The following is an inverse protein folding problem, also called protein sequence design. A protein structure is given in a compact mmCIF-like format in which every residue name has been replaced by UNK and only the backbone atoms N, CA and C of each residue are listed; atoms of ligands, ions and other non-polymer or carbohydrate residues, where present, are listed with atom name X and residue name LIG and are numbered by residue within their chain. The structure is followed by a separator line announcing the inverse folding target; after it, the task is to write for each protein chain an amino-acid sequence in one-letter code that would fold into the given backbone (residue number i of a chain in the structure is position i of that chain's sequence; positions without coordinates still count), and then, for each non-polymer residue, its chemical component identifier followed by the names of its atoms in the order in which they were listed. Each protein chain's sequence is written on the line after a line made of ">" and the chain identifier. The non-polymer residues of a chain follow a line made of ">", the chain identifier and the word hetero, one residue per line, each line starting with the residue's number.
data_IF_458805323190
#
_entry.id   IF_458805323190
#
_cell.length_a   1.000
_cell.length_b   1.000
_cell.length_c   1.000
_cell.angle_alpha   90.00
_cell.angle_beta   90.00
_cell.angle_gamma   90.00
#
_symmetry.space_group_name_H-M   'P 1'
#
loop_
_entity.id
_entity.type
_entity.pdbx_description
1 polymer ?
#
# COMPACT_ATOMS: atom_id res chain seq x y z
N UNK A 1 -2.43 -17.62 11.95
CA UNK A 1 -2.06 -18.99 12.20
C UNK A 1 -3.30 -19.17 12.80
N UNK A 2 -4.27 -18.08 13.67
CA UNK A 2 -5.41 -18.90 14.39
C UNK A 2 -6.17 -18.63 13.60
N UNK A 3 -6.10 -17.80 12.48
CA UNK A 3 -7.30 -18.10 11.36
C UNK A 3 -7.21 -18.67 10.27
N UNK A 4 -6.29 -19.47 10.25
CA UNK A 4 -5.97 -19.80 8.80
C UNK A 4 -6.19 -21.51 8.91
N UNK A 5 -6.81 -21.85 9.94
CA UNK A 5 -6.78 -22.99 9.75
C UNK A 5 -8.66 -23.48 9.68
N UNK A 6 -8.98 -21.95 9.82
CA UNK A 6 -10.83 -21.68 9.16
C UNK A 6 -10.60 -20.92 7.92
N UNK A 7 -9.45 -21.25 7.30
CA UNK A 7 -9.75 -20.91 5.96
C UNK A 7 -9.70 -19.27 5.96
N UNK A 8 -9.31 -18.19 7.13
CA UNK A 8 -9.20 -17.10 6.88
C UNK A 8 -8.15 -16.72 6.71
N UNK A 9 -7.45 -15.48 5.42
CA UNK A 9 -6.51 -15.12 5.53
C UNK A 9 -6.63 -13.35 5.89
N UNK A 10 -5.56 -13.47 6.79
CA UNK A 10 -5.46 -11.84 7.20
C UNK A 10 -3.88 -11.02 6.87
N UNK A 11 -3.72 -10.37 6.32
CA UNK A 11 -3.02 -9.04 5.16
C UNK A 11 -3.08 -8.09 5.89
N UNK A 12 -1.68 -7.44 6.21
CA UNK A 12 -1.89 -5.70 6.26
C UNK A 12 -1.76 -4.74 4.80
N UNK A 13 -2.32 -4.01 4.46
CA UNK A 13 -1.97 -3.01 3.78
C UNK A 13 -1.40 -1.70 3.65
N UNK A 14 -0.48 -0.84 3.53
CA UNK A 14 0.34 0.19 4.28
C UNK A 14 0.66 1.17 3.49
N UNK A 15 -0.31 1.85 2.70
CA UNK A 15 -0.17 3.00 1.51
C UNK A 15 0.62 3.92 2.40
N UNK A 16 1.78 4.07 1.55
CA UNK A 16 2.21 5.74 1.46
C UNK A 16 1.30 7.03 1.51
N UNK A 17 1.54 8.45 1.35
CA UNK A 17 1.22 9.35 1.29
C UNK A 17 0.00 9.18 0.01
N UNK A 18 -1.23 9.27 0.08
CA UNK A 18 -2.22 9.39 -1.65
C UNK A 18 -2.30 11.01 -1.44
N UNK A 19 -2.55 11.14 -2.33
CA UNK A 19 -2.60 12.79 -2.90
C UNK A 19 -3.69 13.26 -2.53
N UNK A 20 -3.88 13.69 -2.03
CA UNK A 20 -5.29 14.55 -0.79
C UNK A 20 -5.11 16.06 -1.04
N UNK A 21 -5.80 16.94 0.11
CA UNK A 21 -5.50 18.10 0.36
C UNK A 21 -4.34 18.69 1.47
N UNK A 22 -3.02 18.26 1.05
CA UNK A 22 -1.96 18.30 1.52
C UNK A 22 -1.54 19.82 1.68
N UNK A 23 -0.77 20.14 2.69
CA UNK A 23 -0.25 21.67 2.22
C UNK A 23 1.23 21.94 0.98
N UNK A 24 1.56 22.75 0.44
CA UNK A 24 2.63 22.57 -0.86
C UNK A 24 3.33 22.58 -0.20
N UNK A 25 3.81 22.26 1.33
CA UNK A 25 5.60 22.22 1.89
C UNK A 25 5.60 20.95 1.99
N UNK A 26 4.80 20.55 2.16
CA UNK A 26 4.38 18.89 3.03
C UNK A 26 4.36 17.97 1.99
N UNK A 27 3.65 18.55 0.40
CA UNK A 27 3.51 17.50 -0.54
C UNK A 27 5.04 17.21 -1.53
N UNK A 28 5.78 18.93 -1.14
CA UNK A 28 7.49 19.13 -1.29
C UNK A 28 8.25 17.79 -0.60
N UNK A 29 8.33 18.30 0.84
CA UNK A 29 9.03 17.47 1.62
C UNK A 29 8.76 16.00 1.20
N UNK A 30 7.56 15.09 1.03
CA UNK A 30 7.18 13.95 0.80
C UNK A 30 7.78 13.82 -0.51
N UNK A 31 7.41 14.16 -1.66
CA UNK A 31 8.30 14.15 -2.65
C UNK A 31 9.38 13.67 -3.13
N UNK A 32 10.43 14.32 -2.37
CA UNK A 32 11.97 14.09 -2.06
C UNK A 32 12.39 12.54 -1.93
N UNK A 33 11.38 11.91 -0.46
CA UNK A 33 11.77 11.01 -0.18
C UNK A 33 11.63 9.61 -1.15
N UNK A 34 10.34 10.23 -2.01
CA UNK A 34 10.11 8.79 -3.17
C UNK A 34 10.69 8.94 -4.33
N UNK A 35 10.95 7.56 -4.33
CA UNK A 35 12.03 6.90 -5.18
C UNK A 35 11.01 6.78 -6.76
N UNK A 36 10.06 6.19 -6.95
CA UNK A 36 9.32 6.54 -8.06
C UNK A 36 8.28 7.56 -7.98
N UNK A 37 8.63 8.16 -9.39
CA UNK A 37 7.92 9.11 -9.77
C UNK A 37 7.66 10.83 -8.92
N UNK A 38 8.37 10.38 -7.75
CA UNK A 38 8.54 11.58 -7.14
C UNK A 38 7.55 12.28 -6.69
N UNK A 39 6.20 11.58 -6.43
CA UNK A 39 5.35 12.12 -6.12
C UNK A 39 4.58 11.19 -4.74
N UNK A 40 2.93 11.76 -4.24
CA UNK A 40 2.32 11.16 -3.80
C UNK A 40 1.71 10.05 -4.10
N UNK A 41 1.13 9.03 -4.01
CA UNK A 41 0.50 7.74 -4.38
C UNK A 41 -0.87 8.85 -5.18
N UNK A 42 -1.41 8.26 -6.04
CA UNK A 42 -2.92 8.37 -6.62
C UNK A 42 -3.49 6.58 -6.28
N UNK A 43 -5.05 7.34 -5.53
CA UNK A 43 -6.04 6.33 -5.52
C UNK A 43 -5.70 5.24 -6.28
N UNK A 44 -5.61 5.18 -7.66
CA UNK A 44 -5.34 4.25 -8.60
C UNK A 44 -4.05 3.33 -8.11
N UNK A 45 -3.14 3.72 -7.37
CA UNK A 45 -1.72 2.90 -7.16
C UNK A 45 -2.04 2.46 -6.09
N UNK A 46 -3.07 2.41 -5.10
CA UNK A 46 -3.05 1.70 -4.13
C UNK A 46 -4.65 0.16 -4.51
N UNK A 47 -6.07 0.91 -5.30
CA UNK A 47 -6.69 0.06 -5.17
C UNK A 47 -6.48 -1.42 -5.92
N UNK A 48 -5.57 -1.60 -7.14
CA UNK A 48 -5.63 -3.15 -6.99
C UNK A 48 -4.62 -4.01 -6.66
N UNK A 49 -3.78 -3.28 -5.35
CA UNK A 49 -3.63 -4.66 -4.61
C UNK A 49 -4.26 -4.56 -3.65
N UNK A 50 -5.12 -4.03 -3.26
CA UNK A 50 -6.43 -4.25 -2.23
C UNK A 50 -7.03 -5.19 -3.33
N UNK A 51 -7.81 -5.16 -4.70
CA UNK A 51 -8.57 -5.99 -4.76
C UNK A 51 -7.65 -7.17 -5.40
N UNK A 52 -6.25 -7.46 -5.49
CA UNK A 52 -5.22 -8.47 -5.01
C UNK A 52 -5.40 -9.34 -4.13
N UNK A 53 -5.25 -8.66 -2.65
CA UNK A 53 -5.62 -9.24 -1.42
C UNK A 53 -6.95 -9.53 -1.34
N UNK A 54 -7.86 -9.43 -2.13
CA UNK A 54 -9.79 -9.65 -2.03
C UNK A 54 -9.67 -10.85 -2.85
N UNK A 55 -9.00 -11.54 -3.73
CA UNK A 55 -8.97 -12.23 -4.85
C UNK A 55 -8.28 -13.52 -4.42
N UNK A 56 -9.17 -14.69 -5.04
CA UNK A 56 -8.09 -16.16 -5.21
C UNK A 56 -6.83 -15.89 -6.02
N UNK A 57 -6.38 -14.54 -6.52
CA UNK A 57 -4.67 -14.50 -7.28
C UNK A 57 -3.62 -14.65 -5.77
N UNK A 58 -4.43 -13.96 -4.59
CA UNK A 58 -3.75 -14.38 -3.15
C UNK A 58 -4.03 -15.42 -2.34
N UNK A 59 -4.29 -16.32 -2.86
CA UNK A 59 -5.39 -17.37 -1.84
C UNK A 59 -4.13 -17.92 -1.06
N UNK A 60 -2.75 -18.12 -1.35
CA UNK A 60 -1.81 -18.69 -0.67
C UNK A 60 -0.86 -17.45 0.01
N UNK A 61 -1.65 -16.49 0.31
CA UNK A 61 -0.91 -15.47 0.43
C UNK A 61 -1.64 -14.92 2.14
N UNK A 62 -1.15 -14.91 3.34
CA UNK A 62 -1.58 -14.73 4.60
C UNK A 62 -0.33 -14.21 5.69
N UNK A 63 -0.79 -13.18 6.94
CA UNK A 63 -0.40 -12.73 7.63
C UNK A 63 1.52 -11.70 6.74
N UNK A 64 1.53 -11.01 5.38
CA UNK A 64 2.02 -10.13 5.17
C UNK A 64 1.34 -8.80 5.41
N UNK A 65 2.53 -7.53 5.19
CA UNK A 65 2.39 -6.43 5.23
C UNK A 65 2.99 -5.76 3.84
N UNK A 66 1.80 -5.37 2.85
CA UNK A 66 2.32 -5.06 1.39
C UNK A 66 2.32 -3.03 1.43
N UNK A 67 3.70 -2.81 1.79
CA UNK A 67 3.96 -1.84 1.60
C UNK A 67 3.99 -1.14 0.27
N UNK A 68 3.03 0.11 -0.25
CA UNK A 68 2.63 0.68 -1.34
C UNK A 68 2.78 1.92 -1.54
N UNK A 69 4.37 2.50 -1.37
CA UNK A 69 4.79 3.89 -0.75
C UNK A 69 5.90 4.62 -1.48
N UNK A 70 6.01 3.97 -2.50
CA UNK A 70 7.09 4.26 -4.27
C UNK A 70 8.18 4.44 -3.84
N UNK A 71 8.52 3.34 -2.29
CA UNK A 71 10.00 3.78 -2.34
C UNK A 71 9.82 4.37 -1.14
N UNK A 72 9.21 5.45 -0.59
CA UNK A 72 9.47 6.39 0.67
C UNK A 72 10.37 5.39 1.47
N UNK A 73 9.99 4.22 2.15
CA UNK A 73 10.72 3.75 3.22
C UNK A 73 11.96 3.11 2.66
N UNK A 74 12.17 3.08 1.79
CA UNK A 74 13.60 2.56 1.35
C UNK A 74 15.22 3.26 1.93
#
# INVERSE_FOLDING_TARGET
>A
KYLGPHGIRVNVLSPGAVQNKQTHSVVKAYNKQVVLGKRMAHPDDISPALIFLFSEASKYVTGQNLIIDGGWTL
#
